data_IF_566192964566
#
_entry.id   IF_566192964566
#
_cell.length_a   1.000
_cell.length_b   1.000
_cell.length_c   1.000
_cell.angle_alpha   90.00
_cell.angle_beta   90.00
_cell.angle_gamma   90.00
#
_symmetry.space_group_name_H-M   'P 1'
#
loop_
_entity.id
_entity.type
_entity.pdbx_description
1 polymer ?
#
# COMPACT_ATOMS: atom_id res chain seq x y z
N UNK A 1 -62.38 29.59 -18.36
CA UNK A 1 -60.91 30.21 -17.68
C UNK A 1 -60.14 29.70 -16.58
N UNK A 2 -59.84 28.68 -16.42
CA UNK A 2 -59.00 28.36 -14.58
C UNK A 2 -57.16 27.56 -15.78
N UNK A 3 -56.56 28.15 -15.22
CA UNK A 3 -55.03 28.36 -15.62
C UNK A 3 -54.47 27.39 -14.55
N UNK A 4 -53.69 25.99 -14.84
CA UNK A 4 -53.17 25.16 -14.20
C UNK A 4 -51.84 25.69 -13.97
N UNK A 5 -50.85 25.98 -12.83
CA UNK A 5 -49.86 26.52 -12.59
C UNK A 5 -48.99 25.04 -12.03
N UNK A 6 -47.92 24.81 -13.14
CA UNK A 6 -47.18 23.68 -13.19
C UNK A 6 -46.25 23.98 -12.03
N UNK A 7 -45.91 23.23 -10.72
CA UNK A 7 -45.25 23.27 -9.93
C UNK A 7 -43.74 22.53 -10.33
N UNK A 8 -43.09 23.49 -10.58
CA UNK A 8 -41.64 22.82 -11.30
C UNK A 8 -40.48 22.51 -9.65
N UNK A 9 -40.53 21.22 -9.15
CA UNK A 9 -39.80 20.83 -8.32
C UNK A 9 -38.10 20.83 -8.52
N UNK A 10 -36.97 21.30 -8.15
CA UNK A 10 -36.09 21.39 -8.57
C UNK A 10 -35.24 19.73 -8.04
N UNK A 11 -34.81 18.95 -8.47
CA UNK A 11 -33.84 17.65 -8.58
C UNK A 11 -33.08 17.78 -8.34
N UNK A 12 -32.76 18.13 -6.91
CA UNK A 12 -31.17 18.15 -6.43
C UNK A 12 -30.86 17.18 -5.84
N UNK A 13 -30.40 15.76 -6.57
CA UNK A 13 -29.93 14.88 -6.19
C UNK A 13 -28.95 14.14 -7.30
N UNK A 14 -27.96 15.13 -7.77
CA UNK A 14 -26.76 14.24 -8.26
C UNK A 14 -25.26 14.38 -8.43
N UNK A 15 -24.97 14.86 -7.56
CA UNK A 15 -23.56 15.41 -7.04
C UNK A 15 -22.59 14.68 -6.69
N UNK A 16 -23.07 13.53 -5.25
CA UNK A 16 -22.32 12.83 -4.65
C UNK A 16 -21.53 11.90 -4.97
N UNK A 17 -22.61 10.81 -6.25
CA UNK A 17 -22.05 10.00 -6.92
C UNK A 17 -21.06 10.01 -7.79
N UNK A 18 -21.30 11.44 -8.23
CA UNK A 18 -19.69 11.32 -9.15
C UNK A 18 -18.43 11.88 -8.80
N UNK A 19 -18.45 12.18 -7.86
CA UNK A 19 -17.40 12.87 -6.96
C UNK A 19 -16.72 11.17 -6.31
N UNK A 20 -17.26 10.73 -5.92
CA UNK A 20 -17.00 9.18 -5.71
C UNK A 20 -16.22 8.34 -6.36
N UNK A 21 -16.69 8.59 -7.70
CA UNK A 21 -16.19 7.86 -8.86
C UNK A 21 -15.05 8.31 -9.85
N UNK A 22 -14.60 9.45 -9.03
CA UNK A 22 -13.48 10.45 -9.39
C UNK A 22 -12.53 9.95 -9.14
N UNK A 23 -12.68 9.77 -7.38
CA UNK A 23 -11.61 9.24 -6.73
C UNK A 23 -10.61 7.73 -6.75
N UNK A 24 -11.40 7.15 -7.17
CA UNK A 24 -10.98 5.45 -8.28
C UNK A 24 -10.40 5.75 -8.97
N UNK A 25 -10.62 7.00 -9.94
CA UNK A 25 -9.31 6.85 -10.82
C UNK A 25 -8.40 7.93 -11.21
N UNK A 26 -7.84 8.16 -9.79
CA UNK A 26 -6.90 9.08 -9.81
C UNK A 26 -5.47 7.86 -8.91
N UNK A 27 -5.78 6.71 -9.04
CA UNK A 27 -5.21 5.87 -8.61
C UNK A 27 -4.44 4.98 -9.03
N UNK A 28 -4.52 4.93 -10.42
CA UNK A 28 -4.34 4.24 -11.73
C UNK A 28 -3.20 4.74 -12.57
N UNK A 29 -2.21 5.36 -12.14
CA UNK A 29 -0.80 5.09 -12.54
C UNK A 29 -0.52 3.95 -12.41
N UNK A 30 -0.24 3.19 -13.45
CA UNK A 30 0.75 1.68 -12.76
C UNK A 30 2.21 2.12 -12.04
N UNK A 31 2.35 1.57 -11.23
CA UNK A 31 3.21 1.60 -10.03
C UNK A 31 3.98 0.88 -10.69
N UNK A 32 3.91 0.23 -11.88
CA UNK A 32 5.23 -0.04 -12.63
C UNK A 32 6.07 0.82 -13.61
N UNK A 33 4.70 1.69 -14.10
CA UNK A 33 5.02 2.93 -15.43
C UNK A 33 5.63 4.21 -14.25
N UNK A 34 5.21 4.27 -13.46
CA UNK A 34 5.72 5.51 -12.18
C UNK A 34 6.85 4.82 -12.03
N UNK A 35 7.49 4.09 -11.50
CA UNK A 35 8.79 3.52 -11.52
C UNK A 35 9.90 3.83 -12.39
N UNK A 36 9.22 3.43 -13.55
CA UNK A 36 9.93 3.30 -15.14
C UNK A 36 10.56 4.94 -15.66
N UNK A 37 9.54 5.86 -15.04
CA UNK A 37 9.17 7.35 -15.36
C UNK A 37 10.59 7.49 -14.49
N UNK A 38 10.27 7.25 -13.38
CA UNK A 38 11.41 8.12 -12.21
C UNK A 38 12.49 7.40 -12.14
N UNK A 39 13.00 6.40 -12.60
CA UNK A 39 14.34 5.93 -13.22
C UNK A 39 14.84 6.51 -14.49
N UNK A 40 14.09 7.13 -15.37
CA UNK A 40 14.64 8.17 -16.19
C UNK A 40 14.93 9.25 -15.68
N UNK A 41 14.22 9.83 -15.04
CA UNK A 41 14.84 11.13 -13.89
C UNK A 41 15.60 10.94 -13.24
N UNK A 42 15.89 10.08 -12.11
CA UNK A 42 17.10 9.84 -11.40
C UNK A 42 18.49 9.43 -12.41
N UNK A 43 18.29 9.23 -13.53
CA UNK A 43 18.92 8.91 -14.29
C UNK A 43 19.58 10.65 -14.77
N UNK A 44 18.77 11.50 -15.34
CA UNK A 44 18.92 12.81 -15.47
C UNK A 44 19.22 13.64 -14.69
N UNK A 45 19.41 13.42 -13.12
CA UNK A 45 19.41 13.83 -11.88
C UNK A 45 20.70 13.66 -11.93
N UNK A 46 21.33 12.18 -12.17
CA UNK A 46 22.75 11.82 -11.76
C UNK A 46 22.29 11.13 -10.16
N UNK A 47 21.24 11.02 -9.82
CA UNK A 47 20.79 10.30 -8.80
C UNK A 47 21.28 8.62 -8.38
N UNK A 48 22.42 8.41 -7.94
CA UNK A 48 22.98 7.34 -7.93
C UNK A 48 21.83 6.06 -7.05
N UNK A 49 21.77 6.77 -5.84
CA UNK A 49 21.28 6.17 -4.73
C UNK A 49 19.88 5.95 -5.31
N UNK A 50 18.70 6.96 -5.71
CA UNK A 50 17.69 6.74 -6.34
C UNK A 50 17.59 5.62 -7.36
N UNK A 51 18.40 5.78 -8.50
CA UNK A 51 18.43 5.12 -9.87
C UNK A 51 18.77 3.58 -9.58
N UNK A 52 19.73 3.03 -8.38
CA UNK A 52 20.04 1.79 -7.58
C UNK A 52 18.55 1.00 -6.89
N UNK A 53 17.51 1.97 -5.87
CA UNK A 53 16.31 1.52 -5.35
C UNK A 53 15.54 1.29 -6.65
N UNK A 54 15.24 2.77 -7.61
CA UNK A 54 14.35 2.61 -8.48
C UNK A 54 14.69 0.87 -9.55
N UNK A 55 15.72 0.69 -9.37
CA UNK A 55 16.09 -0.55 -10.43
C UNK A 55 15.20 -1.97 -9.89
N UNK A 56 16.06 -1.63 -8.56
CA UNK A 56 15.72 -3.07 -7.66
C UNK A 56 14.16 -3.38 -7.96
N UNK A 57 13.46 -2.10 -7.15
CA UNK A 57 12.19 -2.43 -7.48
C UNK A 57 11.79 -2.91 -8.43
N UNK A 58 12.17 -2.61 -9.77
CA UNK A 58 11.70 -2.65 -11.22
C UNK A 58 12.08 -4.29 -11.52
N UNK A 59 13.07 -4.46 -11.00
CA UNK A 59 13.49 -6.06 -10.96
C UNK A 59 12.33 -6.63 -10.64
N UNK A 60 12.06 -6.54 -9.18
CA UNK A 60 11.17 -7.41 -8.68
C UNK A 60 9.37 -7.18 -8.96
N UNK A 61 9.07 -6.26 -9.77
CA UNK A 61 8.22 -6.01 -10.35
C UNK A 61 8.10 -6.90 -11.81
N UNK A 62 9.15 -7.08 -12.12
CA UNK A 62 9.65 -8.17 -13.59
C UNK A 62 9.18 -9.86 -13.13
N UNK A 63 10.00 -10.00 -11.91
CA UNK A 63 9.18 -10.94 -11.43
C UNK A 63 8.28 -11.60 -11.19
N UNK A 64 7.86 -10.57 -10.72
CA UNK A 64 6.23 -10.88 -10.19
C UNK A 64 5.34 -10.86 -11.40
N UNK A 65 5.73 -9.89 -12.85
CA UNK A 65 4.87 -10.16 -14.14
C UNK A 65 5.12 -11.39 -14.35
N UNK A 66 6.23 -11.83 -14.30
CA UNK A 66 6.73 -13.25 -15.25
C UNK A 66 6.55 -14.54 -14.44
N UNK A 67 5.98 -14.80 -13.56
CA UNK A 67 5.47 -15.83 -12.93
C UNK A 67 4.32 -16.46 -13.32
N UNK A 68 4.55 -17.73 -13.09
CA UNK A 68 3.68 -19.04 -13.83
C UNK A 68 2.27 -18.47 -13.17
N UNK A 69 1.07 -17.91 -13.89
CA UNK A 69 -0.46 -17.88 -13.60
C UNK A 69 -0.47 -15.93 -13.54
N UNK A 70 0.45 -15.12 -13.33
CA UNK A 70 0.48 -13.40 -13.29
C UNK A 70 0.06 -13.11 -15.05
N UNK A 71 0.08 -13.63 -15.76
CA UNK A 71 -0.27 -13.20 -17.22
C UNK A 71 0.13 -11.77 -17.52
N UNK A 72 1.67 -11.50 -17.45
CA UNK A 72 2.32 -10.36 -17.55
C UNK A 72 1.50 -9.16 -16.55
N UNK A 73 1.13 -9.75 -15.74
CA UNK A 73 -0.10 -8.58 -15.05
C UNK A 73 0.42 -8.47 -13.15
N UNK A 74 0.63 -7.30 -12.94
CA UNK A 74 0.89 -7.04 -11.76
C UNK A 74 -0.25 -5.86 -11.05
N UNK A 75 -0.87 -6.76 -10.42
CA UNK A 75 -1.78 -5.64 -9.66
C UNK A 75 -1.37 -4.89 -8.28
N UNK A 76 -1.75 -3.95 -8.29
CA UNK A 76 -1.89 -2.69 -7.15
C UNK A 76 -0.92 -3.61 -5.73
N UNK A 77 -1.67 -4.45 -5.24
CA UNK A 77 -1.81 -5.54 -4.23
C UNK A 77 -0.56 -6.09 -4.19
N UNK A 78 0.14 -6.67 -5.30
CA UNK A 78 0.93 -6.90 -5.23
C UNK A 78 2.39 -6.55 -4.83
N UNK A 79 1.93 -4.96 -6.03
CA UNK A 79 3.30 -3.97 -5.90
C UNK A 79 2.97 -3.45 -4.65
N UNK A 80 2.32 -3.42 -3.68
CA UNK A 80 2.24 -2.78 -2.79
C UNK A 80 3.22 -3.75 -1.59
N UNK A 81 2.90 -4.83 -1.58
CA UNK A 81 3.74 -6.09 -0.76
C UNK A 81 5.21 -6.23 -1.19
N UNK A 82 5.38 -5.80 -2.37
CA UNK A 82 6.74 -6.17 -3.00
C UNK A 82 7.81 -5.25 -2.32
N UNK A 83 7.44 -3.87 -2.35
CA UNK A 83 7.59 -2.59 -2.13
C UNK A 83 8.09 -2.58 -0.39
N UNK A 84 6.72 -3.26 -0.15
CA UNK A 84 6.94 -3.05 1.80
C UNK A 84 7.50 -4.22 2.08
N UNK A 85 7.91 -5.05 1.73
CA UNK A 85 9.20 -6.45 1.68
C UNK A 85 10.17 -5.89 1.51
N UNK A 86 10.37 -5.08 0.05
CA UNK A 86 12.01 -4.29 0.36
C UNK A 86 12.22 -3.18 1.17
N UNK A 87 11.17 -1.96 1.32
CA UNK A 87 11.61 -1.10 2.25
C UNK A 87 12.36 -1.94 3.41
N UNK A 88 11.37 -3.13 4.20
CA UNK A 88 11.35 -3.69 5.64
C UNK A 88 12.77 -4.37 5.12
N UNK A 89 13.19 -4.97 4.11
CA UNK A 89 14.63 -5.31 4.38
C UNK A 89 16.08 -4.40 4.24
N UNK A 90 15.44 -3.22 3.65
CA UNK A 90 16.30 -1.98 3.19
C UNK A 90 16.88 -1.94 5.24
N UNK A 91 15.60 -1.82 5.85
CA UNK A 91 16.00 -1.51 7.17
C UNK A 91 16.61 -2.12 8.03
N UNK A 92 16.21 -3.86 7.98
CA UNK A 92 16.68 -4.91 8.38
C UNK A 92 18.37 -4.41 7.90
N UNK A 93 18.13 -4.48 7.11
CA UNK A 93 19.94 -4.66 6.34
C UNK A 93 20.84 -3.52 7.07
N UNK A 94 20.59 -1.92 6.91
CA UNK A 94 20.90 -0.87 7.47
C UNK A 94 21.11 -0.87 9.29
N UNK A 95 20.11 -1.85 9.79
CA UNK A 95 20.72 -2.16 10.88
C UNK A 95 21.46 -3.37 11.15
N UNK A 96 21.69 -4.28 10.58
CA UNK A 96 22.83 -4.78 10.86
C UNK A 96 23.96 -4.64 10.44
N UNK A 97 24.32 -3.72 9.57
CA UNK A 97 25.66 -2.95 9.14
C UNK A 97 25.57 -1.69 9.98
N UNK A 98 24.49 -0.86 10.53
CA UNK A 98 25.07 -0.39 12.23
C UNK A 98 25.49 -0.99 12.98
N UNK A 99 24.73 -2.68 13.39
CA UNK A 99 25.34 -3.66 14.25
C UNK A 99 27.15 -4.20 14.19
N UNK A 100 27.37 -3.95 13.05
CA UNK A 100 28.83 -4.69 12.29
C UNK A 100 29.71 -2.96 12.54
N UNK A 101 29.21 -1.95 13.22
CA UNK A 101 30.18 -0.63 12.71
C UNK A 101 30.72 -0.22 11.40
N UNK A 102 29.79 -0.62 10.27
CA UNK A 102 29.71 -0.55 9.12
C UNK A 102 28.60 0.76 8.97
N UNK A 103 28.56 1.94 9.59
CA UNK A 103 27.94 2.59 9.20
C UNK A 103 27.78 3.42 7.33
N UNK A 104 28.65 3.45 7.01
CA UNK A 104 29.06 3.45 5.14
C UNK A 104 27.73 3.29 4.65
N UNK A 105 27.78 1.79 4.81
CA UNK A 105 26.84 0.43 4.15
C UNK A 105 25.28 1.20 5.02
N UNK A 106 25.53 1.43 6.02
CA UNK A 106 23.91 1.12 6.82
C UNK A 106 23.13 3.01 6.38
N UNK A 107 23.95 3.88 6.02
CA UNK A 107 23.23 5.42 5.54
C UNK A 107 23.21 4.63 3.84
N UNK A 108 23.75 3.78 3.19
CA UNK A 108 23.53 3.79 1.78
C UNK A 108 21.89 2.86 2.20
N UNK A 109 21.81 1.45 2.36
CA UNK A 109 20.83 0.96 2.88
C UNK A 109 19.37 2.06 3.41
N UNK A 110 20.09 2.61 4.54
CA UNK A 110 18.85 3.61 4.78
C UNK A 110 18.17 4.08 3.32
N UNK A 111 19.13 5.38 2.80
CA UNK A 111 18.83 6.10 1.54
C UNK A 111 17.60 5.27 0.59
N UNK A 112 18.22 4.21 0.39
CA UNK A 112 17.32 2.98 -0.57
C UNK A 112 16.03 2.74 -0.07
N UNK A 113 15.91 2.55 1.33
CA UNK A 113 14.49 2.27 1.87
C UNK A 113 13.92 3.31 2.11
N UNK A 114 14.50 4.21 2.26
CA UNK A 114 13.54 5.64 2.30
C UNK A 114 13.49 6.33 0.69
N UNK A 115 13.91 5.82 0.01
CA UNK A 115 13.20 6.21 -1.69
C UNK A 115 12.47 4.98 -1.96
N UNK A 116 12.05 3.88 -1.52
CA UNK A 116 10.97 3.27 -1.57
C UNK A 116 9.87 3.49 -1.13
N UNK A 117 9.81 3.76 0.11
CA UNK A 117 9.35 4.14 1.26
C UNK A 117 8.23 5.30 0.28
N UNK A 118 8.53 5.95 -0.13
CA UNK A 118 7.99 6.98 -1.21
C UNK A 118 6.84 6.53 -2.20
N UNK A 119 7.08 4.72 -2.69
CA UNK A 119 5.95 4.74 -2.92
C UNK A 119 4.94 3.67 -2.32
N UNK A 120 4.74 3.70 -1.21
CA UNK A 120 4.40 3.04 -0.23
C UNK A 120 3.17 4.13 0.33
N UNK A 121 1.78 3.77 0.71
CA UNK A 121 1.10 4.89 1.82
C UNK A 121 1.68 5.02 2.76
N UNK A 122 0.92 6.35 3.19
CA UNK A 122 1.45 6.53 4.56
C UNK A 122 1.39 5.26 5.66
N UNK A 123 2.40 5.12 6.30
CA UNK A 123 2.36 3.87 7.41
C UNK A 123 1.50 4.21 8.43
N UNK A 124 0.66 3.29 8.96
CA UNK A 124 -0.40 4.03 10.01
C UNK A 124 0.02 3.67 11.25
N UNK A 125 -0.49 4.39 12.04
CA UNK A 125 0.15 3.98 13.82
C UNK A 125 -0.53 3.16 14.14
N UNK A 126 -0.07 2.42 14.92
CA UNK A 126 0.07 1.26 15.88
C UNK A 126 -1.77 1.56 16.50
N UNK A 127 -2.28 2.37 16.88
CA UNK A 127 -3.81 2.73 17.46
C UNK A 127 -4.36 2.96 16.06
N UNK A 128 -4.50 3.59 14.88
CA UNK A 128 -5.03 3.63 13.55
C UNK A 128 -5.14 2.12 13.15
N UNK A 129 -4.05 1.00 12.98
CA UNK A 129 -4.07 -0.54 12.87
C UNK A 129 -4.95 -1.01 13.77
N UNK A 130 -5.10 -0.80 14.77
CA UNK A 130 -5.96 -1.33 16.17
C UNK A 130 -7.50 -0.58 15.57
N UNK A 131 -7.61 0.40 15.08
CA UNK A 131 -9.32 0.88 14.66
C UNK A 131 -9.71 0.06 13.30
N UNK A 132 -8.56 -0.04 12.31
CA UNK A 132 -9.05 -0.26 10.92
C UNK A 132 -9.04 -2.04 11.34
N UNK A 133 -8.00 -2.96 12.08
CA UNK A 133 -8.20 -4.03 12.34
C UNK A 133 -9.91 -4.22 13.34
N UNK A 134 -10.49 -3.54 14.13
CA UNK A 134 -11.46 -4.00 14.95
C UNK A 134 -12.73 -3.71 14.00
N UNK A 135 -12.88 -2.80 13.25
CA UNK A 135 -13.66 -2.55 12.09
C UNK A 135 -13.37 -3.44 10.91
N UNK A 136 -12.64 -4.29 10.79
CA UNK A 136 -12.63 -5.70 10.03
C UNK A 136 -13.19 -6.95 10.92
N UNK A 137 -12.84 -6.93 12.06
CA UNK A 137 -13.28 -7.86 12.82
C UNK A 137 -15.16 -7.79 13.06
N UNK A 138 -15.56 -6.87 12.95
CA UNK A 138 -17.34 -6.26 12.80
C UNK A 138 -17.48 -7.07 11.22
N UNK A 139 -16.78 -6.02 10.33
CA UNK A 139 -17.59 -6.29 9.18
C UNK A 139 -17.36 -7.64 8.52
N UNK A 140 -16.46 -8.91 8.87
CA UNK A 140 -16.61 -10.50 8.70
C UNK A 140 -16.72 -11.33 10.31
N UNK A 141 -17.47 -10.39 10.65
CA UNK A 141 -18.45 -10.98 12.22
C UNK A 141 -17.22 -11.85 12.67
N UNK A 142 -15.95 -11.77 13.04
CA UNK A 142 -15.55 -13.10 13.56
C UNK A 142 -15.92 -12.84 15.29
N UNK A 143 -16.05 -13.70 15.77
CA UNK A 143 -16.08 -13.76 17.70
C UNK A 143 -15.20 -14.65 18.10
N UNK A 144 -14.25 -15.45 17.34
CA UNK A 144 -13.10 -16.26 18.23
C UNK A 144 -12.26 -16.77 17.35
N UNK A 145 -11.02 -17.00 17.99
CA UNK A 145 -9.49 -17.28 17.57
C UNK A 145 -9.81 -18.31 16.25
N UNK A 146 -10.66 -18.81 16.02
CA UNK A 146 -10.83 -19.39 14.86
C UNK A 146 -10.96 -18.67 13.54
N UNK A 147 -11.81 -17.45 13.29
CA UNK A 147 -11.59 -16.71 12.52
C UNK A 147 -10.83 -16.04 11.94
N UNK A 148 -9.42 -16.04 13.15
CA UNK A 148 -8.10 -15.27 12.27
C UNK A 148 -7.25 -15.48 11.05
N UNK A 149 -8.30 -16.28 10.58
CA UNK A 149 -7.74 -16.83 9.09
C UNK A 149 -8.72 -15.65 8.33
N UNK A 150 -9.85 -15.73 8.24
CA UNK A 150 -10.64 -14.47 7.36
C UNK A 150 -10.70 -13.51 7.74
N UNK A 151 -10.33 -12.61 9.16
CA UNK A 151 -9.55 -11.08 9.73
C UNK A 151 -8.23 -11.27 8.87
N UNK A 152 -7.67 -11.94 8.76
CA UNK A 152 -6.03 -11.79 7.85
C UNK A 152 -6.40 -11.83 6.75
N UNK A 153 -7.08 -12.30 5.90
CA UNK A 153 -7.24 -12.75 4.75
C UNK A 153 -7.74 -11.67 4.01
N UNK A 154 -8.24 -10.32 5.07
CA UNK A 154 -9.30 -9.05 4.57
C UNK A 154 -8.19 -8.04 5.04
N UNK A 155 -7.59 -7.96 5.91
CA UNK A 155 -6.64 -7.21 7.16
C UNK A 155 -5.54 -7.22 5.92
N UNK A 156 -5.03 -8.14 5.45
CA UNK A 156 -3.54 -7.74 4.88
C UNK A 156 -3.82 -7.50 3.02
N UNK A 157 -5.35 -7.35 2.84
CA UNK A 157 -5.62 -7.05 1.59
C UNK A 157 -5.81 -5.39 1.63
N UNK A 158 -6.57 -5.31 2.91
CA UNK A 158 -7.08 -3.74 3.59
C UNK A 158 -5.91 -2.51 3.70
N UNK A 159 -5.12 -3.79 4.39
CA UNK A 159 -3.60 -2.69 4.85
C UNK A 159 -2.65 -2.91 3.98
N UNK A 160 -2.61 -3.30 2.48
CA UNK A 160 -1.12 -3.96 2.00
C UNK A 160 -0.68 -2.44 1.92
N UNK A 161 0.83 -2.97 2.32
CA UNK A 161 1.62 -1.40 2.29
C UNK A 161 1.54 -0.25 3.64
N UNK A 162 0.06 -0.70 4.11
CA UNK A 162 0.06 0.70 5.26
C UNK A 162 0.36 0.07 6.98
N UNK A 163 0.84 -1.46 6.95
CA UNK A 163 0.67 -1.99 7.95
C UNK A 163 1.68 -3.17 8.01
N UNK A 164 2.11 -3.76 8.96
CA UNK A 164 3.31 -4.73 9.08
C UNK A 164 2.70 -6.09 8.99
N UNK A 165 2.53 -6.95 8.51
CA UNK A 165 2.04 -8.22 8.25
C UNK A 165 2.21 -8.89 10.31
N UNK A 166 3.14 -8.50 10.48
CA UNK A 166 3.43 -9.16 11.90
C UNK A 166 2.95 -8.24 13.20
N UNK A 167 2.54 -7.09 12.76
CA UNK A 167 1.49 -5.78 13.71
C UNK A 167 0.24 -6.08 13.38
N UNK A 168 -0.03 -6.41 12.23
CA UNK A 168 -1.60 -6.85 12.28
C UNK A 168 -2.10 -8.07 12.92
N UNK A 169 -1.26 -9.18 12.56
CA UNK A 169 -1.70 -10.27 13.03
C UNK A 169 -1.51 -10.43 14.63
N UNK A 170 -0.76 -9.67 15.21
CA UNK A 170 -0.83 -9.24 16.55
C UNK A 170 -1.65 -8.89 17.23
N UNK A 171 -2.06 -7.62 16.73
CA UNK A 171 -3.26 -7.01 17.08
C UNK A 171 -4.77 -7.81 17.31
N UNK A 172 -4.86 -8.45 15.52
CA UNK A 172 -5.87 -9.48 15.77
C UNK A 172 -5.95 -10.62 16.57
N UNK A 173 -4.72 -11.29 16.84
CA UNK A 173 -4.78 -12.25 17.90
C UNK A 173 -5.31 -11.50 19.47
N UNK A 174 -4.90 -10.48 19.85
CA UNK A 174 -4.70 -9.52 21.34
C UNK A 174 -6.88 -9.78 21.10
N UNK A 175 -7.23 -8.69 19.96
CA UNK A 175 -8.60 -8.73 19.57
C UNK A 175 -9.67 -9.70 19.92
N UNK A 176 -8.59 -11.10 19.17
CA UNK A 176 -10.16 -12.16 19.05
C UNK A 176 -9.96 -13.12 20.72
N UNK A 177 -9.10 -12.25 21.44
CA UNK A 177 -8.74 -13.18 22.74
C UNK A 177 -9.55 -12.55 23.76
N UNK A 178 -10.06 -11.55 23.22
CA UNK A 178 -10.72 -10.73 24.67
C UNK A 178 -12.29 -11.35 24.54
#
# INVERSE_FOLDING_TARGET
ACRATNGHTPRIFTGVTALVNNIKHIHTMDLFEKVSKDIVAAMKAKDKVRLEALRNIKKYFIEAKTQPGANDTLTDEAALKILSKLAKQGRDTAALYVSQNREDLAAEEAAQAAVIEEYLPKALTPEEVEAEVKAIIAEVGATSPKDMGKVMGVASKKLAGRADGKAISEVTKRLLAQ
#
